data_IF_927605576915
#
_entry.id   IF_927605576915
#
_cell.length_a   1.000
_cell.length_b   1.000
_cell.length_c   1.000
_cell.angle_alpha   90.00
_cell.angle_beta   90.00
_cell.angle_gamma   90.00
#
_symmetry.space_group_name_H-M   'P 1'
#
loop_
_entity.id
_entity.type
_entity.pdbx_description
1 polymer ?
#
# COMPACT_ATOMS: atom_id res chain seq x y z
N UNK A 1 6.97 51.94 -15.50
CA UNK A 1 7.49 50.71 -14.68
C UNK A 1 6.82 49.64 -15.50
N UNK A 2 7.60 49.01 -16.33
CA UNK A 2 7.10 48.08 -17.88
C UNK A 2 8.35 47.44 -17.96
N UNK A 3 8.01 45.80 -17.95
CA UNK A 3 8.80 45.13 -18.91
C UNK A 3 10.40 45.41 -19.32
N UNK A 4 10.99 44.12 -18.55
CA UNK A 4 11.47 43.28 -19.43
C UNK A 4 12.09 42.18 -18.97
N UNK A 5 12.78 40.34 -19.45
CA UNK A 5 12.92 39.42 -18.75
C UNK A 5 13.92 39.29 -18.85
N UNK A 6 15.18 38.35 -18.33
CA UNK A 6 15.24 36.74 -18.96
C UNK A 6 16.36 36.17 -18.15
N UNK A 7 15.80 34.95 -17.97
CA UNK A 7 16.73 34.00 -17.73
C UNK A 7 18.63 34.36 -17.33
N UNK A 8 19.22 33.59 -16.44
CA UNK A 8 20.58 33.36 -16.62
C UNK A 8 20.89 32.07 -15.74
N UNK A 9 20.31 30.90 -16.21
CA UNK A 9 20.50 29.17 -15.25
C UNK A 9 22.50 28.98 -15.78
N UNK A 10 23.36 28.83 -14.50
CA UNK A 10 23.89 28.00 -14.60
C UNK A 10 25.09 27.63 -13.26
N UNK A 11 24.16 26.36 -12.42
CA UNK A 11 25.15 25.17 -12.73
C UNK A 11 25.71 25.07 -11.58
N UNK A 12 25.59 24.13 -10.78
CA UNK A 12 26.57 23.75 -9.80
C UNK A 12 25.89 22.38 -9.38
N UNK A 13 26.05 20.84 -9.47
CA UNK A 13 25.44 19.97 -9.22
C UNK A 13 24.93 19.60 -7.80
N UNK A 14 24.80 18.87 -7.52
CA UNK A 14 24.70 18.08 -6.01
C UNK A 14 23.58 18.95 -5.34
N UNK A 15 22.29 17.83 -4.85
CA UNK A 15 21.93 16.76 -4.54
C UNK A 15 21.04 16.29 -5.45
N UNK A 16 21.05 14.87 -6.13
CA UNK A 16 19.45 14.03 -5.98
C UNK A 16 19.26 13.99 -4.94
N UNK A 17 18.26 13.90 -4.48
CA UNK A 17 17.46 13.29 -2.75
C UNK A 17 17.43 12.02 -3.31
N UNK A 18 18.48 11.67 -3.07
CA UNK A 18 18.35 9.93 -3.23
C UNK A 18 17.03 9.32 -1.99
N UNK A 19 15.87 9.10 -2.98
CA UNK A 19 14.40 8.60 -2.52
C UNK A 19 14.75 7.01 -2.28
N UNK A 20 15.18 6.57 -1.10
CA UNK A 20 15.49 5.35 -0.81
C UNK A 20 14.23 4.95 -0.45
N UNK A 21 13.47 3.96 -1.00
CA UNK A 21 12.08 3.16 -0.47
C UNK A 21 11.57 3.68 0.53
N UNK A 22 10.71 4.45 0.50
CA UNK A 22 9.35 5.00 1.29
C UNK A 22 8.08 4.66 0.18
N UNK A 23 7.91 3.56 0.79
CA UNK A 23 6.11 2.97 0.67
C UNK A 23 5.36 3.84 0.67
N UNK A 24 4.62 5.09 -0.12
CA UNK A 24 3.26 5.26 0.46
C UNK A 24 2.09 4.61 0.26
N UNK A 25 1.90 4.35 1.30
CA UNK A 25 0.53 3.62 1.52
C UNK A 25 -0.57 4.61 2.10
N UNK A 26 -1.15 5.39 0.26
CA UNK A 26 -2.20 6.18 0.78
C UNK A 26 -2.97 5.58 -0.29
N UNK A 27 -2.89 5.07 -1.54
CA UNK A 27 -4.13 5.05 -2.37
C UNK A 27 -5.01 3.85 -2.36
N UNK A 28 -5.67 4.11 -1.21
CA UNK A 28 -6.41 2.54 -1.16
C UNK A 28 -7.70 2.66 -2.03
N UNK A 29 -7.77 1.42 -3.22
CA UNK A 29 -8.66 1.53 -4.00
C UNK A 29 -8.75 0.11 -3.75
N UNK A 30 -10.09 -0.18 -2.53
CA UNK A 30 -10.48 -1.62 -1.99
C UNK A 30 -11.34 -1.90 -3.38
N UNK A 31 -11.89 -2.78 -3.91
CA UNK A 31 -13.19 -2.91 -4.08
C UNK A 31 -13.59 -4.25 -3.33
N UNK A 32 -14.56 -3.90 -2.95
CA UNK A 32 -15.47 -5.21 -2.37
C UNK A 32 -15.03 -7.01 -2.81
N UNK A 33 -15.27 -7.69 -2.24
CA UNK A 33 -15.11 -9.09 -2.79
C UNK A 33 -15.84 -9.00 -3.70
N UNK A 34 -17.48 -9.60 -3.66
CA UNK A 34 -18.69 -9.60 -4.45
C UNK A 34 -18.66 -8.47 -5.48
N UNK A 35 -17.77 -7.83 -5.94
CA UNK A 35 -17.67 -6.97 -7.11
C UNK A 35 -16.43 -7.65 -7.86
N UNK A 36 -15.77 -8.43 -7.54
CA UNK A 36 -14.51 -8.83 -7.82
C UNK A 36 -14.80 -10.20 -8.95
N UNK A 37 -14.89 -10.08 -10.50
CA UNK A 37 -15.78 -11.00 -11.40
C UNK A 37 -14.94 -10.76 -12.19
N UNK A 38 -14.81 -11.69 -13.33
CA UNK A 38 -13.79 -12.15 -14.38
C UNK A 38 -14.05 -10.95 -15.48
N UNK A 39 -14.64 -10.15 -15.90
CA UNK A 39 -14.66 -9.19 -16.51
C UNK A 39 -14.92 -7.69 -15.72
N UNK A 40 -13.97 -7.29 -14.38
CA UNK A 40 -13.47 -6.39 -13.69
C UNK A 40 -12.27 -5.51 -14.67
N UNK A 41 -12.77 -4.33 -14.59
CA UNK A 41 -11.58 -3.18 -15.38
C UNK A 41 -11.20 -2.19 -14.27
N UNK A 42 -10.15 -2.37 -13.46
CA UNK A 42 -9.77 -1.00 -12.68
C UNK A 42 -8.80 -0.31 -13.59
N UNK A 43 -8.88 0.99 -13.81
CA UNK A 43 -7.74 2.23 -13.96
C UNK A 43 -7.61 3.08 -13.39
N UNK A 44 -6.48 3.47 -13.21
CA UNK A 44 -5.58 4.48 -12.45
C UNK A 44 -5.15 5.65 -13.25
N UNK A 45 -6.10 6.90 -13.19
CA UNK A 45 -5.71 8.12 -13.41
C UNK A 45 -4.87 8.86 -13.19
N UNK A 46 -4.31 9.64 -13.34
CA UNK A 46 -3.68 11.15 -12.62
C UNK A 46 -4.70 12.45 -13.36
N UNK A 47 -5.12 12.89 -12.72
CA UNK A 47 -6.21 14.29 -13.44
C UNK A 47 -4.85 15.36 -13.11
N UNK A 48 -4.89 15.90 -14.15
CA UNK A 48 -3.93 16.68 -14.68
C UNK A 48 -4.61 18.03 -15.13
N UNK A 49 -3.88 19.45 -15.08
CA UNK A 49 -4.65 20.74 -15.54
C UNK A 49 -5.58 20.83 -16.25
N UNK A 50 -5.19 20.09 -17.18
CA UNK A 50 -5.43 20.28 -18.59
C UNK A 50 -6.46 18.36 -19.37
N UNK A 51 -6.35 17.55 -18.61
CA UNK A 51 -6.27 16.14 -19.43
C UNK A 51 -6.36 14.93 -18.13
N UNK A 52 -7.32 14.29 -17.96
CA UNK A 52 -6.85 12.82 -17.17
C UNK A 52 -6.16 11.56 -17.47
N UNK A 53 -4.90 11.47 -17.75
CA UNK A 53 -3.80 10.30 -18.28
C UNK A 53 -3.85 9.27 -17.47
N UNK A 54 -3.89 8.17 -18.33
CA UNK A 54 -3.82 6.94 -17.81
C UNK A 54 -2.82 6.24 -17.40
N UNK A 55 -2.47 6.14 -15.87
CA UNK A 55 -1.45 5.51 -15.09
C UNK A 55 -0.77 4.21 -14.89
N UNK A 56 -2.18 3.38 -14.93
CA UNK A 56 -1.90 1.98 -15.05
C UNK A 56 -3.77 1.23 -15.08
N UNK A 57 -3.65 0.24 -15.41
CA UNK A 57 -4.84 -0.61 -15.74
C UNK A 57 -4.90 -2.02 -15.39
N UNK A 58 -5.81 -2.99 -15.00
CA UNK A 58 -5.64 -4.10 -14.71
C UNK A 58 -7.40 -4.88 -15.26
N UNK A 59 -7.30 -6.15 -15.98
CA UNK A 59 -6.02 -6.70 -16.39
C UNK A 59 -4.84 -6.00 -16.72
N UNK A 60 -4.01 -6.30 -16.93
CA UNK A 60 -2.94 -5.56 -17.97
C UNK A 60 -2.75 -5.83 -18.99
N UNK A 61 -2.61 -4.82 -20.20
CA UNK A 61 -2.89 -4.66 -21.18
C UNK A 61 -1.52 -5.32 -21.83
N UNK A 62 -1.32 -6.74 -22.32
CA UNK A 62 -0.21 -6.90 -23.27
C UNK A 62 -0.20 -6.12 -24.46
N UNK A 63 -0.86 -5.30 -24.78
CA UNK A 63 -0.67 -4.71 -26.20
C UNK A 63 -0.84 -3.52 -26.19
N UNK A 64 0.48 -3.15 -25.87
CA UNK A 64 0.20 -1.98 -26.46
C UNK A 64 2.32 -1.17 -26.06
N UNK A 65 3.06 -1.78 -26.89
CA UNK A 65 4.30 -0.98 -27.52
C UNK A 65 4.02 0.31 -28.75
N UNK A 66 4.00 1.02 -28.35
CA UNK A 66 4.23 2.36 -28.87
C UNK A 66 4.60 3.05 -27.94
N UNK A 67 6.21 3.81 -28.69
CA UNK A 67 6.70 4.38 -28.19
C UNK A 67 6.69 5.65 -27.15
N UNK A 68 5.52 6.33 -27.31
CA UNK A 68 4.83 7.21 -26.14
C UNK A 68 4.99 6.67 -24.76
N UNK A 69 4.99 5.66 -24.93
CA UNK A 69 4.67 5.21 -23.22
C UNK A 69 5.46 6.26 -22.08
N UNK A 70 4.22 6.76 -21.87
CA UNK A 70 4.64 8.04 -20.53
C UNK A 70 5.17 7.81 -18.79
N UNK A 71 6.37 8.21 -18.36
CA UNK A 71 7.02 7.78 -17.19
C UNK A 71 6.44 7.08 -16.62
N UNK A 72 5.39 7.20 -15.99
CA UNK A 72 4.64 6.87 -14.89
C UNK A 72 4.20 5.64 -15.27
N UNK A 73 3.95 5.34 -16.21
CA UNK A 73 3.17 3.91 -16.37
C UNK A 73 3.97 2.70 -16.05
N UNK A 74 5.54 2.81 -16.48
CA UNK A 74 6.97 1.90 -16.01
C UNK A 74 7.29 2.03 -15.26
N UNK A 75 6.53 2.95 -13.84
CA UNK A 75 6.70 2.93 -12.60
C UNK A 75 5.56 2.51 -11.58
N UNK A 76 4.46 2.50 -12.31
CA UNK A 76 3.36 1.94 -12.05
C UNK A 76 2.99 0.59 -11.84
N UNK A 77 2.65 -0.14 -10.65
CA UNK A 77 2.24 -1.78 -10.64
C UNK A 77 1.05 -1.74 -9.48
N UNK A 78 0.31 -2.70 -9.78
CA UNK A 78 -0.72 -3.00 -8.57
C UNK A 78 0.05 -3.92 -7.47
N UNK A 79 -0.32 -3.92 -6.52
CA UNK A 79 0.51 -5.15 -5.76
C UNK A 79 -0.37 -6.56 -6.28
N UNK A 80 0.05 -7.18 -7.16
CA UNK A 80 -0.27 -8.21 -7.95
C UNK A 80 -1.09 -9.82 -6.74
N UNK A 81 -0.21 -9.95 -5.60
CA UNK A 81 -0.40 -11.03 -4.22
C UNK A 81 -1.56 -10.36 -3.81
N UNK A 82 -2.11 -9.17 -3.64
CA UNK A 82 -3.48 -8.34 -3.10
C UNK A 82 -4.55 -8.44 -4.07
N UNK A 83 -4.43 -8.42 -5.31
CA UNK A 83 -5.61 -8.64 -6.01
C UNK A 83 -6.58 -9.33 -5.86
N UNK A 84 -6.41 -10.32 -5.62
CA UNK A 84 -7.31 -11.51 -5.02
C UNK A 84 -8.05 -11.27 -4.14
N UNK A 85 -7.68 -10.28 -3.34
CA UNK A 85 -8.21 -9.77 -1.68
C UNK A 85 -8.93 -8.19 -2.01
N UNK A 86 -9.17 -7.86 -3.18
CA UNK A 86 -9.80 -6.87 -3.91
C UNK A 86 -8.92 -5.17 -3.77
N UNK A 87 -7.76 -5.73 -3.53
CA UNK A 87 -6.62 -4.56 -3.01
C UNK A 87 -5.63 -3.97 -4.63
N UNK A 88 -6.70 -3.05 -5.42
CA UNK A 88 -6.62 -2.76 -6.63
C UNK A 88 -5.59 -1.37 -5.87
N UNK A 89 -4.67 -0.74 -5.19
CA UNK A 89 -3.69 -0.01 -5.04
C UNK A 89 -2.87 0.34 -5.92
N UNK A 90 -2.55 1.54 -6.24
CA UNK A 90 -1.52 2.18 -7.21
C UNK A 90 0.18 1.82 -5.97
N UNK A 91 1.14 1.28 -6.61
CA UNK A 91 1.97 1.55 -6.41
C UNK A 91 2.85 2.20 -7.02
N UNK A 92 3.80 3.45 -6.57
CA UNK A 92 4.34 4.22 -7.62
C UNK A 92 5.95 4.03 -7.14
N UNK A 93 7.02 2.88 -7.98
CA UNK A 93 8.36 3.05 -7.96
C UNK A 93 8.97 4.59 -8.06
N UNK A 94 10.19 4.70 -7.34
CA UNK A 94 11.27 6.07 -7.77
C UNK A 94 10.29 7.24 -7.75
N UNK A 95 9.22 7.29 -6.71
CA UNK A 95 8.34 8.59 -6.52
C UNK A 95 9.40 10.12 -6.79
N UNK A 96 9.02 11.11 -7.44
CA UNK A 96 9.64 12.02 -7.90
C UNK A 96 8.63 13.21 -7.43
N UNK A 97 8.83 14.19 -7.31
CA UNK A 97 8.66 15.34 -6.98
C UNK A 97 7.13 16.03 -7.75
N UNK A 98 7.52 15.85 -8.98
CA UNK A 98 6.25 15.51 -10.42
C UNK A 98 5.26 14.67 -9.72
N UNK A 99 5.43 13.97 -9.15
CA UNK A 99 4.19 12.93 -9.08
C UNK A 99 3.08 13.39 -8.05
N UNK A 100 3.30 14.36 -7.28
CA UNK A 100 2.66 14.94 -6.14
C UNK A 100 1.28 15.82 -6.97
N UNK A 101 0.20 15.42 -6.78
CA UNK A 101 -1.22 15.71 -7.49
C UNK A 101 -2.51 14.46 -7.76
N UNK A 102 -3.48 14.95 -7.96
CA UNK A 102 -4.53 14.00 -7.60
C UNK A 102 -4.51 12.72 -8.46
N UNK A 103 -5.02 11.91 -8.08
CA UNK A 103 -5.16 10.31 -8.52
C UNK A 103 -6.56 9.62 -8.51
N UNK A 104 -7.38 8.79 -9.61
CA UNK A 104 -8.78 8.65 -9.33
C UNK A 104 -8.47 7.21 -9.55
N UNK A 105 -8.76 6.26 -8.43
CA UNK A 105 -9.26 4.97 -9.36
C UNK A 105 -10.76 4.79 -9.45
N UNK A 106 -10.68 4.03 -10.57
CA UNK A 106 -12.09 3.66 -11.53
C UNK A 106 -11.92 2.30 -11.69
N UNK A 107 -13.50 1.44 -10.99
CA UNK A 107 -13.82 0.34 -11.15
C UNK A 107 -14.97 -0.03 -12.36
N UNK A 108 -14.70 -0.59 -13.09
CA UNK A 108 -15.79 -0.89 -13.99
C UNK A 108 -16.01 -2.19 -13.98
N UNK A 109 -17.61 -3.15 -14.22
CA UNK A 109 -17.97 -4.16 -14.11
C UNK A 109 -18.26 -4.03 -15.72
N UNK A 110 -18.53 -4.81 -16.74
CA UNK A 110 -18.63 -4.80 -17.76
C UNK A 110 -18.18 -3.15 -18.49
N UNK A 111 -19.48 -2.79 -18.81
CA UNK A 111 -19.15 -1.26 -18.62
C UNK A 111 -19.85 0.00 -18.32
N UNK A 112 -20.27 -0.29 -16.70
CA UNK A 112 -20.69 0.62 -15.67
C UNK A 112 -19.54 0.98 -14.87
N UNK A 113 -19.61 1.69 -14.78
CA UNK A 113 -18.90 2.50 -13.25
C UNK A 113 -19.46 1.98 -11.93
N UNK A 114 -19.04 0.95 -11.59
CA UNK A 114 -19.56 0.41 -9.60
C UNK A 114 -18.65 0.63 -8.60
N UNK A 115 -17.42 1.84 -9.15
CA UNK A 115 -16.55 1.95 -7.72
C UNK A 115 -15.71 3.27 -8.56
N UNK A 116 -15.74 4.47 -7.96
CA UNK A 116 -14.74 5.27 -8.06
C UNK A 116 -14.32 5.94 -6.59
N UNK A 117 -12.97 5.88 -6.60
CA UNK A 117 -12.54 6.68 -5.40
C UNK A 117 -11.24 7.88 -5.87
N UNK A 118 -11.09 9.58 -5.76
CA UNK A 118 -10.37 10.24 -5.66
C UNK A 118 -9.01 10.10 -4.69
N UNK A 119 -7.64 10.29 -4.83
CA UNK A 119 -7.10 10.54 -3.51
C UNK A 119 -5.94 11.58 -3.97
N UNK A 120 -5.15 12.41 -3.23
CA UNK A 120 -4.55 13.31 -3.15
C UNK A 120 -2.74 12.46 -3.01
N UNK A 121 -1.61 12.22 -3.93
CA UNK A 121 -0.22 12.43 -3.51
C UNK A 121 0.04 12.96 -2.87
N UNK A 122 0.77 13.45 -1.79
CA UNK A 122 1.42 14.69 -1.26
C UNK A 122 2.87 14.21 -1.11
N UNK A 123 3.87 14.47 -1.62
CA UNK A 123 4.98 13.69 -1.25
C UNK A 123 5.49 14.32 0.43
N UNK A 124 5.74 13.57 1.06
CA UNK A 124 6.13 14.19 2.40
C UNK A 124 7.57 14.14 2.64
N UNK A 125 8.58 14.59 2.57
CA UNK A 125 9.83 14.60 3.16
C UNK A 125 10.31 14.21 4.10
N UNK A 126 10.46 12.93 4.38
CA UNK A 126 10.76 12.89 5.95
C UNK A 126 12.47 12.74 5.86
N UNK A 127 13.28 13.56 6.84
CA UNK A 127 14.24 13.51 6.59
C UNK A 127 15.26 12.55 6.76
N UNK A 128 14.83 11.41 7.10
CA UNK A 128 15.69 10.16 7.25
C UNK A 128 14.00 8.80 7.40
N UNK A 129 14.20 7.72 6.76
CA UNK A 129 12.99 6.58 6.49
C UNK A 129 13.27 6.10 8.13
N UNK A 130 11.92 5.71 8.67
CA UNK A 130 11.34 5.40 9.56
C UNK A 130 12.12 3.69 10.37
N UNK A 131 13.32 5.11 10.74
CA UNK A 131 14.42 3.39 11.06
C UNK A 131 14.16 3.27 12.63
N UNK A 132 14.12 2.07 12.88
CA UNK A 132 14.27 1.11 13.82
C UNK A 132 15.01 1.08 14.68
N UNK A 133 15.63 0.83 15.93
CA UNK A 133 16.76 0.66 16.68
C UNK A 133 16.59 -1.05 16.79
N UNK A 134 17.73 -1.87 16.75
CA UNK A 134 17.62 -3.38 17.49
C UNK A 134 17.33 -2.93 19.35
N UNK A 135 16.48 -4.23 19.46
CA UNK A 135 16.25 -4.33 20.92
C UNK A 135 14.82 -3.62 21.11
N UNK A 136 14.48 -2.62 20.13
CA UNK A 136 13.25 -1.64 20.22
C UNK A 136 11.94 -2.63 19.78
N UNK A 137 11.24 -1.66 19.26
CA UNK A 137 9.49 -2.16 19.22
C UNK A 137 8.97 -1.06 17.97
N UNK A 138 8.16 -1.81 17.32
CA UNK A 138 7.21 -1.23 16.36
C UNK A 138 5.95 -1.54 16.32
N UNK A 139 4.95 -0.57 16.11
CA UNK A 139 3.66 -1.02 15.29
C UNK A 139 3.48 -1.20 13.70
N UNK A 140 3.70 -2.28 13.03
CA UNK A 140 3.53 -2.75 11.53
C UNK A 140 1.55 -2.46 11.43
N UNK A 141 1.06 -1.07 10.51
CA UNK A 141 0.30 -0.80 10.54
C UNK A 141 -1.06 -1.71 9.37
N UNK A 142 -1.82 -2.55 10.30
CA UNK A 142 -3.27 -3.06 9.75
C UNK A 142 -4.80 -2.30 10.00
N UNK A 143 -5.38 -1.47 8.98
CA UNK A 143 -6.63 -1.03 9.80
C UNK A 143 -7.65 -1.15 8.69
N UNK A 144 -8.57 -1.78 9.13
CA UNK A 144 -9.80 -2.04 8.22
C UNK A 144 -11.22 -1.46 8.22
N UNK A 145 -11.78 -1.41 7.58
CA UNK A 145 -13.12 -0.44 7.76
C UNK A 145 -14.08 -1.10 8.58
N UNK A 146 -14.77 -0.37 9.92
CA UNK A 146 -15.31 -1.13 10.48
C UNK A 146 -16.89 -2.25 10.57
N UNK A 147 -17.05 -1.40 8.71
CA UNK A 147 -18.23 -2.94 8.32
C UNK A 147 -17.97 -3.81 8.14
N UNK A 148 -16.57 -3.97 7.68
CA UNK A 148 -16.06 -5.46 7.69
C UNK A 148 -15.93 -6.35 9.45
N UNK A 149 -16.10 -6.03 10.46
CA UNK A 149 -16.12 -6.30 11.65
C UNK A 149 -17.22 -6.92 12.14
N UNK A 150 -18.19 -6.61 11.03
CA UNK A 150 -20.12 -7.43 11.89
C UNK A 150 -20.07 -8.59 11.79
N UNK A 151 -18.45 -9.45 11.62
CA UNK A 151 -18.61 -10.93 11.15
C UNK A 151 -16.88 -11.54 11.80
N UNK A 152 -17.30 -13.11 11.68
CA UNK A 152 -15.79 -13.41 12.73
C UNK A 152 -14.76 -13.35 11.37
N UNK A 153 -13.86 -12.43 12.16
CA UNK A 153 -12.44 -12.27 11.19
C UNK A 153 -11.63 -13.37 11.38
N UNK A 154 -10.93 -14.11 10.67
CA UNK A 154 -9.55 -14.57 10.88
C UNK A 154 -8.63 -13.32 10.08
N UNK A 155 -7.63 -13.02 11.12
CA UNK A 155 -6.72 -12.15 10.02
C UNK A 155 -4.72 -12.86 10.95
N UNK A 156 -4.29 -12.98 9.88
CA UNK A 156 -2.90 -13.20 9.94
C UNK A 156 -1.91 -11.92 9.00
N UNK A 157 -0.77 -12.01 10.32
CA UNK A 157 0.62 -11.62 10.04
C UNK A 157 1.24 -12.51 9.71
N UNK A 158 2.07 -12.43 8.41
CA UNK A 158 3.02 -13.19 8.01
C UNK A 158 4.28 -12.53 7.57
N UNK A 159 5.72 -12.82 7.44
CA UNK A 159 6.29 -12.64 6.87
C UNK A 159 7.29 -13.87 6.13
N UNK A 160 6.97 -13.51 4.68
CA UNK A 160 7.13 -14.81 3.54
C UNK A 160 6.09 -16.24 4.27
N UNK A 161 6.64 -17.65 4.68
CA UNK A 161 5.57 -18.07 4.33
C UNK A 161 5.58 -18.45 5.87
N UNK A 162 6.30 -17.89 6.59
CA UNK A 162 6.12 -17.92 8.62
C UNK A 162 5.08 -16.72 8.96
N UNK A 163 4.26 -17.92 9.65
CA UNK A 163 3.25 -17.39 10.56
C UNK A 163 3.61 -16.30 11.77
N UNK A 164 3.75 -14.84 11.72
CA UNK A 164 3.71 -13.67 13.25
C UNK A 164 2.71 -14.10 13.77
N UNK A 165 1.99 -13.67 13.85
CA UNK A 165 0.55 -13.88 14.58
C UNK A 165 -0.73 -13.90 14.08
N UNK A 166 -1.66 -14.49 14.97
CA UNK A 166 -3.22 -15.23 14.20
C UNK A 166 -4.27 -14.42 15.28
N UNK A 167 -4.85 -13.87 14.54
CA UNK A 167 -6.49 -13.44 15.19
C UNK A 167 -7.38 -14.38 14.81
N UNK A 168 -8.38 -14.93 15.32
CA UNK A 168 -9.27 -16.04 14.97
C UNK A 168 -10.10 -16.29 16.20
N UNK A 169 -11.33 -16.07 15.86
CA UNK A 169 -12.72 -16.17 17.21
C UNK A 169 -12.61 -15.40 18.04
N UNK A 170 -12.80 -14.36 17.61
CA UNK A 170 -12.58 -13.37 18.72
C UNK A 170 -11.51 -12.99 19.38
N UNK A 171 -10.39 -14.28 19.41
CA UNK A 171 -9.18 -14.18 19.83
C UNK A 171 -7.33 -13.92 19.55
N UNK A 172 -6.60 -13.03 20.17
CA UNK A 172 -5.03 -13.24 19.50
C UNK A 172 -4.81 -14.45 20.30
N UNK A 173 -4.40 -15.25 19.17
CA UNK A 173 -4.43 -17.27 19.40
C UNK A 173 -1.99 -15.95 19.27
N UNK A 174 -1.47 -16.63 20.53
CA UNK A 174 -0.34 -16.21 20.81
C UNK A 174 0.68 -17.49 20.94
N UNK A 175 -0.17 -18.81 20.72
CA UNK A 175 0.34 -20.01 20.99
C UNK A 175 0.16 -20.48 19.40
N UNK A 176 0.04 -19.89 18.56
CA UNK A 176 -0.17 -20.48 17.06
C UNK A 176 1.29 -19.51 16.22
N UNK A 177 1.74 -18.87 17.24
CA UNK A 177 3.05 -18.20 16.23
C UNK A 177 4.24 -19.24 16.24
N UNK A 178 5.04 -18.64 14.88
CA UNK A 178 6.23 -19.24 14.99
C UNK A 178 7.60 -19.18 16.00
N UNK A 179 8.17 -19.97 16.34
CA UNK A 179 9.07 -19.77 17.29
C UNK A 179 9.75 -18.51 17.81
N UNK A 180 10.25 -17.75 16.64
CA UNK A 180 10.75 -16.64 16.26
C UNK A 180 10.07 -15.33 16.89
N UNK A 181 8.39 -15.64 16.61
CA UNK A 181 7.99 -13.98 17.24
C UNK A 181 7.17 -14.60 18.88
N UNK A 182 7.45 -15.88 19.24
CA UNK A 182 6.68 -16.07 20.44
C UNK A 182 7.08 -14.98 21.78
N UNK A 183 6.11 -14.35 22.53
CA UNK A 183 5.84 -13.31 23.10
C UNK A 183 6.36 -11.82 22.78
N UNK A 184 6.60 -11.67 21.29
CA UNK A 184 7.35 -10.46 20.84
C UNK A 184 6.51 -9.95 19.45
N UNK A 185 5.97 -10.90 19.17
CA UNK A 185 4.33 -10.40 18.44
C UNK A 185 3.17 -10.70 18.97
N UNK A 186 2.38 -9.18 19.12
CA UNK A 186 1.09 -9.32 19.81
C UNK A 186 0.24 -8.22 19.00
N UNK A 187 -1.14 -8.22 18.75
CA UNK A 187 -2.40 -7.08 18.30
C UNK A 187 -2.64 -6.45 20.25
N UNK A 188 -3.04 -5.17 19.52
CA UNK A 188 -3.24 -4.35 20.71
C UNK A 188 -4.79 -4.60 20.83
N UNK A 189 -5.45 -5.70 22.10
CA UNK A 189 -6.34 -6.02 22.31
C UNK A 189 -7.27 -4.32 21.85
N UNK A 190 -7.77 -3.99 22.35
CA UNK A 190 -8.22 -2.79 22.99
C UNK A 190 -8.72 -1.57 21.41
N UNK A 191 -7.67 -1.82 20.45
CA UNK A 191 -7.96 -1.61 19.04
C UNK A 191 -8.13 -2.27 18.09
N UNK A 192 -8.97 -3.28 18.39
CA UNK A 192 -9.53 -4.43 17.43
C UNK A 192 -10.91 -4.09 17.43
N UNK A 193 -11.60 -3.79 17.97
CA UNK A 193 -13.28 -3.14 17.85
C UNK A 193 -13.49 -1.96 17.29
N UNK A 194 -11.83 -1.51 16.95
CA UNK A 194 -11.79 -0.13 15.73
C UNK A 194 -11.64 -0.54 14.53
N UNK A 195 -10.98 -1.65 13.91
CA UNK A 195 -10.89 -2.29 12.84
C UNK A 195 -9.38 -2.62 12.95
N UNK A 196 -8.79 -1.74 14.19
CA UNK A 196 -7.00 -1.93 13.98
C UNK A 196 -6.91 -3.27 14.50
N UNK A 197 -5.67 -3.70 13.25
CA UNK A 197 -4.68 -5.58 13.46
C UNK A 197 -3.36 -4.91 13.30
N UNK A 198 -3.01 -3.69 13.59
CA UNK A 198 -1.78 -3.66 13.73
C UNK A 198 -1.15 -4.46 14.85
N UNK A 199 0.25 -4.92 14.12
CA UNK A 199 0.81 -5.76 14.72
C UNK A 199 2.29 -4.96 15.64
N UNK A 200 1.90 -5.14 16.71
CA UNK A 200 3.55 -5.08 18.43
C UNK A 200 4.66 -5.72 17.84
N UNK A 201 5.85 -5.37 17.37
CA UNK A 201 6.72 -6.57 17.15
C UNK A 201 7.61 -5.73 18.33
N UNK A 202 8.17 -6.87 19.13
CA UNK A 202 9.29 -5.88 20.50
C UNK A 202 10.29 -6.95 20.31
N UNK A 203 11.46 -6.01 20.70
CA UNK A 203 12.90 -6.46 20.65
C UNK A 203 13.27 -7.02 19.77
N UNK A 204 13.82 -6.11 18.70
CA UNK A 204 13.92 -6.36 17.00
C UNK A 204 15.35 -6.44 17.28
N UNK A 205 15.38 -7.44 16.15
CA UNK A 205 17.00 -8.25 15.57
C UNK A 205 16.99 -7.71 14.45
N UNK A 206 18.13 -8.21 13.71
CA UNK A 206 18.35 -7.27 12.07
C UNK A 206 17.63 -8.62 11.18
N UNK A 207 17.35 -9.90 11.96
CA UNK A 207 16.82 -10.24 11.24
C UNK A 207 15.51 -10.44 10.90
N UNK A 208 14.73 -9.49 11.79
CA UNK A 208 13.42 -9.38 11.56
C UNK A 208 13.31 -8.08 10.50
N UNK A 209 14.08 -7.40 10.15
CA UNK A 209 14.30 -6.74 8.69
C UNK A 209 13.11 -7.67 7.72
N UNK A 210 12.87 -6.83 7.34
CA UNK A 210 12.15 -7.33 5.39
C UNK A 210 10.63 -6.46 5.55
N UNK A 211 9.69 -7.58 4.46
CA UNK A 211 8.14 -6.95 4.21
C UNK A 211 7.32 -7.81 4.96
N UNK A 212 6.43 -7.34 5.93
CA UNK A 212 5.25 -8.33 6.16
C UNK A 212 4.12 -8.10 5.95
N UNK A 213 2.96 -8.98 5.57
CA UNK A 213 1.75 -9.10 5.03
C UNK A 213 0.93 -9.09 6.29
N UNK A 214 -0.32 -8.26 6.14
CA UNK A 214 -1.64 -8.33 6.77
C UNK A 214 -2.59 -8.80 6.03
N UNK A 215 -3.17 -10.13 6.49
CA UNK A 215 -4.12 -10.43 5.78
C UNK A 215 -5.24 -10.75 6.25
N UNK A 216 -6.31 -10.37 6.00
CA UNK A 216 -7.56 -10.66 6.74
C UNK A 216 -8.61 -11.71 6.01
N UNK A 217 -9.61 -12.57 6.49
CA UNK A 217 -10.49 -13.33 5.61
C UNK A 217 -11.76 -13.43 6.39
N UNK A 218 -12.78 -13.18 5.35
CA UNK A 218 -14.16 -13.84 5.89
C UNK A 218 -14.68 -14.66 5.56
N UNK A 219 -15.24 -15.55 6.07
CA UNK A 219 -15.76 -17.13 5.56
C UNK A 219 -14.84 -17.83 4.74
N UNK A 220 -13.98 -17.81 4.62
CA UNK A 220 -12.42 -18.17 3.84
C UNK A 220 -11.70 -17.36 2.61
N UNK A 221 -12.46 -16.50 2.15
CA UNK A 221 -12.51 -15.56 1.41
C UNK A 221 -11.64 -14.64 1.77
N UNK A 222 -10.22 -13.95 1.34
CA UNK A 222 -8.99 -13.02 1.25
C UNK A 222 -10.50 -12.09 1.33
N UNK A 223 -10.38 -10.69 2.30
CA UNK A 223 -11.18 -8.98 2.40
C UNK A 223 -10.08 -8.36 2.67
N UNK A 224 -9.01 -8.11 3.21
CA UNK A 224 -8.31 -7.21 2.82
C UNK A 224 -6.75 -7.71 3.40
N UNK A 225 -6.03 -7.41 2.29
CA UNK A 225 -4.44 -7.64 2.34
C UNK A 225 -3.40 -6.34 2.32
N UNK A 226 -2.69 -6.34 3.13
CA UNK A 226 -1.42 -4.96 2.81
C UNK A 226 -0.17 -5.24 3.54
N UNK A 227 0.64 -5.20 2.85
CA UNK A 227 2.03 -5.13 3.53
C UNK A 227 2.24 -3.93 4.02
N UNK A 228 3.96 -4.13 5.15
CA UNK A 228 4.15 -2.90 5.75
C UNK A 228 5.95 -3.56 5.82
N UNK A 229 6.77 -2.64 5.40
CA UNK A 229 7.92 -2.72 5.56
C UNK A 229 8.58 -2.32 6.77
N UNK A 230 9.39 -2.77 7.30
CA UNK A 230 9.83 -2.79 8.55
C UNK A 230 12.01 -2.88 8.17
N UNK A 231 12.48 -1.56 8.55
CA UNK A 231 13.90 -0.76 8.04
C UNK A 231 14.04 -1.27 9.54
N UNK A 232 15.64 -1.70 9.74
CA UNK A 232 16.24 -1.34 11.06
C UNK A 232 17.57 -0.46 10.72
N UNK A 233 18.07 -0.28 12.19
CA UNK A 233 19.13 1.06 12.02
C UNK A 233 20.24 0.38 12.76
#
# INVERSE_FOLDING_TARGET
MTCLFLLRFDCAEFFKPVIRSGTFSGFACHVPPNLITEDLKVEWRRTTRNSDSLVHQYPDSESQTDEEQQDNQKRAHFFTEHIKCGNFSLRLDDLRAEDAGEYTCTVHSKRDCVFSAKTKLILKFFMTGQVYPLGGSVDLLCQIDKSLLENSLKVEWRRAETLVHLYQDGKSQAEEQHQDYHKRAHFLKKKIKDGNFSLHLKKLRAGDEGVYRCIVYKDQDCVFSADAELNLG
#
